data_IF_168233951683
#
_entry.id   IF_168233951683
#
_cell.length_a   1.000
_cell.length_b   1.000
_cell.length_c   1.000
_cell.angle_alpha   90.00
_cell.angle_beta   90.00
_cell.angle_gamma   90.00
#
_symmetry.space_group_name_H-M   'P 1'
#
loop_
_entity.id
_entity.type
_entity.pdbx_description
1 polymer ?
#
# COMPACT_ATOMS: atom_id res chain seq x y z
N UNK A 1 -16.81 2.65 -8.08
CA UNK A 1 -16.59 3.05 -6.27
C UNK A 1 -15.47 2.33 -5.73
N UNK A 2 -14.63 2.66 -5.01
CA UNK A 2 -14.35 2.25 -4.25
C UNK A 2 -14.80 2.03 -2.70
N UNK A 3 -14.89 0.55 -2.30
CA UNK A 3 -15.48 0.16 -0.49
C UNK A 3 -14.45 0.82 -0.18
N UNK A 4 -14.93 1.85 0.44
CA UNK A 4 -13.85 2.68 1.67
C UNK A 4 -13.75 1.72 2.56
N UNK A 5 -12.95 2.07 3.67
CA UNK A 5 -12.81 1.37 4.54
C UNK A 5 -14.10 1.51 5.90
N UNK A 6 -14.35 0.16 5.76
CA UNK A 6 -15.42 0.19 7.06
C UNK A 6 -14.90 0.94 8.63
N UNK A 7 -16.01 1.22 9.17
CA UNK A 7 -15.82 1.94 11.04
C UNK A 7 -14.87 0.77 11.38
N UNK A 8 -15.51 -0.43 11.53
CA UNK A 8 -14.52 -1.42 12.07
C UNK A 8 -12.68 -1.32 11.46
N UNK A 9 -12.45 -1.36 10.32
CA UNK A 9 -10.95 -0.92 9.90
C UNK A 9 -10.49 0.07 10.28
N UNK A 10 -11.13 1.49 9.91
CA UNK A 10 -10.99 2.41 10.61
C UNK A 10 -10.46 2.33 12.11
N UNK A 11 -11.06 1.92 12.88
CA UNK A 11 -10.81 1.72 14.55
C UNK A 11 -9.61 0.65 14.42
N UNK A 12 -9.39 0.04 13.36
CA UNK A 12 -8.06 -1.24 13.74
C UNK A 12 -7.30 -0.75 13.74
N UNK A 13 -7.39 0.67 12.26
CA UNK A 13 -6.23 1.21 11.80
C UNK A 13 -5.78 2.38 12.66
N UNK A 14 -6.68 3.08 13.98
CA UNK A 14 -6.48 3.76 14.75
C UNK A 14 -5.33 3.45 14.97
N UNK A 15 -4.80 2.67 16.54
CA UNK A 15 -3.63 2.66 17.25
C UNK A 15 -2.47 2.66 16.50
N UNK A 16 -2.32 2.25 15.14
CA UNK A 16 -1.20 1.74 14.93
C UNK A 16 -0.73 3.64 13.85
N UNK A 17 -1.66 4.35 13.32
CA UNK A 17 -1.78 5.41 12.80
C UNK A 17 -1.62 6.56 14.18
N UNK A 18 -2.03 5.70 15.13
CA UNK A 18 -1.32 7.12 16.25
C UNK A 18 0.06 6.44 16.86
N UNK A 19 0.84 5.27 16.68
CA UNK A 19 2.28 5.18 16.92
C UNK A 19 2.90 6.05 15.77
N UNK A 20 2.55 5.88 14.28
CA UNK A 20 3.45 6.22 13.62
C UNK A 20 3.19 7.79 13.50
N UNK A 21 2.26 8.50 14.23
CA UNK A 21 2.53 10.07 14.35
C UNK A 21 3.25 10.12 15.38
N UNK A 22 3.39 9.64 16.36
CA UNK A 22 4.38 9.70 17.41
C UNK A 22 5.66 9.91 17.21
N UNK A 23 6.12 8.84 16.04
CA UNK A 23 7.31 8.50 15.76
C UNK A 23 8.42 9.79 15.30
N UNK A 24 9.27 9.75 15.94
CA UNK A 24 10.07 11.25 15.50
C UNK A 24 10.97 10.67 14.24
N UNK A 25 11.24 11.48 13.26
CA UNK A 25 11.81 11.34 12.05
C UNK A 25 11.30 10.69 10.64
N UNK A 26 9.75 10.87 10.70
CA UNK A 26 9.17 11.20 9.70
C UNK A 26 8.10 12.01 9.41
N UNK A 27 7.57 11.97 8.09
CA UNK A 27 6.68 13.31 8.45
C UNK A 27 5.27 12.20 7.87
N UNK A 28 4.43 12.31 8.72
CA UNK A 28 2.83 11.24 8.11
C UNK A 28 1.80 12.12 7.54
N UNK A 29 1.52 11.51 6.71
CA UNK A 29 0.41 11.58 5.48
C UNK A 29 -0.51 10.24 5.81
N UNK A 30 -2.16 11.12 6.15
CA UNK A 30 -2.72 10.10 6.64
C UNK A 30 -4.28 9.94 5.68
N UNK A 31 -4.65 9.20 5.14
CA UNK A 31 -6.00 9.28 4.41
C UNK A 31 -7.45 10.17 5.01
N UNK A 32 -8.24 11.16 4.61
CA UNK A 32 -8.96 11.49 5.45
C UNK A 32 -9.71 10.23 6.73
N UNK A 33 -10.19 9.30 6.16
CA UNK A 33 -11.12 8.74 6.63
C UNK A 33 -10.18 8.34 8.27
N UNK A 34 -9.04 8.23 8.36
CA UNK A 34 -8.03 8.27 9.26
C UNK A 34 -7.72 9.49 9.95
N UNK A 35 -8.05 10.54 9.75
CA UNK A 35 -7.45 11.97 10.16
C UNK A 35 -8.20 12.04 11.61
N UNK A 36 -9.03 11.64 12.14
CA UNK A 36 -9.52 11.24 13.84
C UNK A 36 -8.64 10.64 14.00
N UNK A 37 -7.81 10.12 13.77
CA UNK A 37 -7.09 8.80 14.68
C UNK A 37 -5.79 9.69 15.07
N UNK A 38 -5.45 10.88 14.20
CA UNK A 38 -4.13 11.75 14.82
C UNK A 38 -4.35 12.59 15.54
N UNK A 39 -3.11 12.43 16.73
CA UNK A 39 -3.66 13.20 18.03
C UNK A 39 -3.03 15.19 17.73
N UNK A 40 -2.38 15.19 16.76
CA UNK A 40 -1.62 16.85 16.36
C UNK A 40 -1.56 16.85 15.03
N UNK A 41 -2.24 17.77 14.51
CA UNK A 41 -1.86 18.60 13.12
C UNK A 41 -0.78 17.72 12.08
N UNK A 42 -1.66 16.39 11.66
CA UNK A 42 -0.93 15.77 10.71
C UNK A 42 -1.29 16.02 9.42
N UNK A 43 -0.52 15.66 8.66
CA UNK A 43 -0.62 16.49 7.04
C UNK A 43 -1.23 15.29 6.34
N UNK A 44 -2.75 15.89 6.04
CA UNK A 44 -3.80 14.85 5.48
C UNK A 44 -2.94 14.55 3.89
N UNK A 45 -2.95 12.88 3.78
CA UNK A 45 -2.70 12.59 2.19
C UNK A 45 -2.84 13.79 1.29
N UNK A 46 -4.18 13.71 1.13
CA UNK A 46 -4.89 14.35 0.20
C UNK A 46 -3.91 15.82 -0.57
N UNK A 47 -3.08 16.33 0.42
CA UNK A 47 -2.23 17.30 0.21
C UNK A 47 -0.87 17.71 -0.37
N UNK A 48 -0.69 15.77 -0.76
CA UNK A 48 0.90 15.66 -1.01
C UNK A 48 0.26 14.43 -2.55
N UNK A 49 1.34 14.70 -3.37
CA UNK A 49 1.39 13.35 -4.55
C UNK A 49 1.70 12.39 -4.19
N UNK A 50 0.82 11.60 -4.28
CA UNK A 50 1.44 10.36 -4.09
C UNK A 50 3.06 9.56 -4.15
N UNK A 51 3.30 10.27 -5.27
CA UNK A 51 4.93 9.83 -6.02
C UNK A 51 6.10 10.69 -5.24
N UNK A 52 5.69 11.46 -4.21
CA UNK A 52 6.93 12.24 -3.53
C UNK A 52 6.32 11.61 -2.13
N UNK A 53 6.10 10.34 -1.78
CA UNK A 53 5.97 9.42 -0.69
C UNK A 53 7.70 8.61 -0.30
N UNK A 54 8.30 8.34 0.31
CA UNK A 54 9.10 7.68 0.61
C UNK A 54 8.68 6.53 0.50
N UNK A 55 7.65 5.98 1.23
CA UNK A 55 6.79 4.70 1.55
C UNK A 55 5.63 4.65 2.31
N UNK A 56 4.30 3.74 1.57
CA UNK A 56 3.40 3.66 2.19
C UNK A 56 3.13 2.75 2.69
N UNK A 57 2.08 2.55 3.76
CA UNK A 57 1.79 1.85 4.56
C UNK A 57 -0.03 1.50 3.96
N UNK A 58 -0.63 0.65 3.43
CA UNK A 58 -1.79 0.54 2.79
C UNK A 58 -2.50 -0.58 3.30
N UNK A 59 -3.89 -0.78 3.75
CA UNK A 59 -4.51 -1.51 2.85
C UNK A 59 -4.58 -2.27 1.05
N UNK A 60 -4.03 -3.44 1.63
CA UNK A 60 -3.52 -3.76 -0.21
C UNK A 60 -5.14 -3.78 -1.44
N UNK A 61 -5.77 -2.55 -1.43
CA UNK A 61 -6.79 -2.51 -2.52
C UNK A 61 -5.96 -2.55 -3.99
N UNK A 62 -6.66 -3.39 -4.73
CA UNK A 62 -5.68 -3.41 -5.99
C UNK A 62 -5.57 -1.57 -6.53
N UNK A 63 -6.25 -0.93 -6.60
CA UNK A 63 -6.04 0.31 -6.86
C UNK A 63 -4.50 0.90 -6.51
N UNK A 64 -5.01 0.93 -4.93
CA UNK A 64 -3.50 1.37 -3.92
C UNK A 64 -2.50 0.55 -4.51
N UNK A 65 -2.43 -0.62 -4.95
CA UNK A 65 -1.10 -1.93 -5.38
C UNK A 65 -0.78 -0.94 -6.89
N UNK A 66 -1.80 -1.14 -7.85
CA UNK A 66 -1.44 -0.40 -9.07
C UNK A 66 -0.81 0.78 -8.83
N UNK A 67 -1.35 2.08 -8.30
CA UNK A 67 -0.57 3.34 -7.77
C UNK A 67 0.88 2.55 -7.68
N UNK A 68 1.26 2.25 -6.06
CA UNK A 68 2.19 2.11 -5.71
C UNK A 68 3.41 1.32 -7.04
N UNK A 69 2.72 0.31 -7.33
CA UNK A 69 3.90 -0.74 -8.50
C UNK A 69 4.17 0.40 -9.40
N UNK A 70 3.31 1.45 -10.19
CA UNK A 70 3.12 2.16 -11.57
C UNK A 70 4.88 3.00 -11.06
N UNK A 71 4.55 3.81 -9.88
CA UNK A 71 4.52 4.83 -9.24
C UNK A 71 6.20 4.02 -8.80
N UNK A 72 6.67 2.94 -8.83
CA UNK A 72 7.45 2.46 -8.51
C UNK A 72 7.86 2.84 -6.49
N UNK A 73 6.90 3.31 -5.95
CA UNK A 73 6.71 3.45 -4.42
C UNK A 73 6.70 2.24 -3.42
N UNK A 74 7.83 1.73 -2.58
CA UNK A 74 7.83 0.91 -1.61
C UNK A 74 6.82 1.16 -0.54
N UNK A 75 6.30 -0.05 -0.29
CA UNK A 75 5.02 -0.22 0.42
C UNK A 75 4.91 -1.39 1.33
N UNK A 76 4.20 -0.93 2.55
CA UNK A 76 4.26 -2.29 3.85
C UNK A 76 2.52 -2.99 3.15
N UNK A 77 2.26 -3.53 3.63
CA UNK A 77 0.83 -4.13 3.20
C UNK A 77 0.55 -4.22 4.68
N UNK A 78 -1.02 -3.89 5.03
CA UNK A 78 -1.80 -4.19 5.78
C UNK A 78 -2.54 -5.19 5.58
N UNK A 79 -2.30 -6.69 6.20
CA UNK A 79 -2.99 -7.97 6.18
C UNK A 79 -3.88 -8.09 7.02
N UNK A 80 -5.42 -7.95 6.18
CA UNK A 80 -6.49 -8.01 6.90
C UNK A 80 -7.28 -9.85 6.93
N UNK A 81 -7.16 -10.12 8.08
CA UNK A 81 -7.74 -11.55 8.34
C UNK A 81 -8.97 -11.58 7.57
N UNK A 82 -10.12 -12.48 7.16
CA UNK A 82 -10.91 -12.75 6.66
C UNK A 82 -11.59 -11.84 5.29
N UNK A 83 -10.66 -11.17 4.91
CA UNK A 83 -10.74 -10.95 3.28
C UNK A 83 -9.72 -11.18 2.58
N UNK A 84 -9.96 -12.53 1.91
CA UNK A 84 -9.36 -13.25 0.77
C UNK A 84 -8.60 -12.52 -0.38
N UNK A 85 -9.73 -11.44 -0.63
CA UNK A 85 -8.76 -10.66 -1.70
C UNK A 85 -7.67 -9.76 -0.87
N UNK A 86 -7.53 -9.20 -0.17
CA UNK A 86 -6.58 -8.47 0.75
C UNK A 86 -4.99 -9.39 0.97
N UNK A 87 -5.51 -10.49 1.59
CA UNK A 87 -4.70 -12.02 1.86
C UNK A 87 -3.96 -12.36 0.90
N UNK A 88 -4.85 -12.22 -0.34
CA UNK A 88 -4.34 -12.68 -1.80
C UNK A 88 -3.13 -11.60 -2.53
N UNK A 89 -3.48 -10.28 -2.12
CA UNK A 89 -2.88 -9.17 -2.99
C UNK A 89 -1.42 -9.03 -2.19
N UNK A 90 -1.53 -9.26 -0.65
CA UNK A 90 -0.86 -9.07 0.18
C UNK A 90 0.15 -10.18 0.03
N UNK A 91 0.02 -11.67 0.13
CA UNK A 91 0.87 -13.01 -0.29
C UNK A 91 1.54 -12.71 -2.05
N UNK A 92 0.63 -11.54 -2.78
CA UNK A 92 1.28 -11.79 -4.62
C UNK A 92 2.22 -10.38 -3.40
N UNK A 93 2.68 -9.44 -3.36
CA UNK A 93 3.03 -8.44 -3.08
C UNK A 93 4.42 -8.88 -2.27
N UNK A 94 4.38 -9.60 -1.44
CA UNK A 94 5.59 -9.86 -0.91
C UNK A 94 6.30 -11.12 -1.77
N UNK A 95 5.46 -11.85 -2.57
CA UNK A 95 6.47 -12.81 -3.40
C UNK A 95 7.44 -11.90 -5.07
N UNK A 96 6.35 -11.10 -4.94
CA UNK A 96 6.58 -10.13 -6.39
C UNK A 96 8.12 -9.55 -5.65
N UNK A 97 7.63 -8.92 -4.99
CA UNK A 97 8.64 -7.54 -4.19
C UNK A 97 9.24 -7.55 -2.97
N UNK A 98 9.32 -8.58 -2.43
CA UNK A 98 9.36 -8.76 -1.29
C UNK A 98 8.90 -7.64 -0.54
N UNK A 99 7.40 -7.24 -0.48
CA UNK A 99 6.69 -5.95 0.61
C UNK A 99 6.43 -6.49 1.82
N UNK A 100 7.02 -6.26 3.16
CA UNK A 100 6.56 -6.57 4.44
C UNK A 100 5.43 -6.36 4.85
N UNK A 101 4.52 -7.07 5.37
CA UNK A 101 3.23 -7.10 5.54
C UNK A 101 3.38 -6.98 7.06
N UNK A 102 2.06 -6.13 7.68
CA UNK A 102 1.65 -6.31 9.36
C UNK A 102 0.12 -6.63 9.07
N UNK A 103 -0.17 -6.94 10.03
CA UNK A 103 -1.43 -7.50 10.54
C UNK A 103 -1.91 -6.55 11.10
N UNK A 104 -3.32 -5.92 10.26
CA UNK A 104 -3.81 -4.89 10.75
C UNK A 104 -4.27 -4.61 12.28
N UNK A 105 -4.39 -5.61 13.09
CA UNK A 105 -5.15 -6.49 14.04
C UNK A 105 -4.43 -6.61 15.03
N UNK A 106 -2.77 -6.35 15.01
CA UNK A 106 -1.77 -6.41 15.67
C UNK A 106 -1.92 -5.40 16.82
N UNK A 107 -1.29 -5.64 17.95
CA UNK A 107 -1.28 -4.60 19.34
C UNK A 107 0.09 -4.32 19.21
N UNK A 108 1.11 -5.00 18.33
CA UNK A 108 2.31 -4.68 18.15
C UNK A 108 3.00 -3.62 17.13
N UNK A 109 2.32 -2.44 17.33
CA UNK A 109 2.62 -1.55 16.54
C UNK A 109 4.17 -0.51 16.54
N UNK A 110 4.93 -1.47 17.53
CA UNK A 110 6.63 -0.98 17.48
C UNK A 110 7.11 -1.92 16.61
N UNK A 111 6.91 -2.99 16.06
CA UNK A 111 7.39 -3.19 14.89
C UNK A 111 6.68 -2.65 13.59
N UNK A 112 5.49 -2.14 13.59
CA UNK A 112 4.85 -1.49 12.35
C UNK A 112 6.16 -0.31 12.14
N UNK A 113 6.41 0.99 13.28
CA UNK A 113 7.57 1.16 13.37
C UNK A 113 8.97 0.83 12.63
N UNK A 114 9.64 -0.37 13.50
CA UNK A 114 10.78 -0.48 12.84
C UNK A 114 10.32 -1.33 11.25
N UNK A 115 9.09 -1.54 10.87
CA UNK A 115 9.18 -2.16 9.51
C UNK A 115 9.42 -0.34 8.36
N UNK A 116 8.81 0.28 9.05
CA UNK A 116 8.79 1.46 8.81
C UNK A 116 10.23 2.53 8.38
N UNK A 117 10.70 2.13 9.47
CA UNK A 117 12.38 2.45 9.19
C UNK A 117 13.23 1.93 8.48
N UNK A 118 12.97 0.65 8.68
CA UNK A 118 13.74 -0.48 7.94
C UNK A 118 13.48 -0.15 6.28
N UNK A 119 12.18 0.19 6.14
CA UNK A 119 12.15 0.58 4.60
C UNK A 119 12.34 1.73 3.85
N UNK A 120 12.83 2.67 4.87
CA UNK A 120 13.60 4.08 4.34
C UNK A 120 14.59 3.78 4.27
N UNK A 121 15.47 2.50 4.71
CA UNK A 121 16.97 2.67 4.44
C UNK A 121 17.43 2.34 3.19
N UNK A 122 18.44 3.19 2.47
CA UNK A 122 18.73 3.02 1.18
C UNK A 122 19.05 2.12 0.39
N UNK A 123 19.54 0.80 0.77
CA UNK A 123 20.00 -0.17 0.26
C UNK A 123 18.45 -1.12 0.16
N UNK A 124 17.42 -1.01 1.33
CA UNK A 124 16.38 -1.75 1.18
C UNK A 124 15.07 -1.02 0.19
N UNK A 125 15.31 0.57 0.45
CA UNK A 125 14.30 1.44 -0.32
C UNK A 125 14.75 0.94 -1.64
N UNK A 126 15.91 0.89 -2.42
CA UNK A 126 16.06 0.97 -3.95
C UNK A 126 15.67 -0.52 -4.42
N UNK A 127 16.01 -1.81 -3.31
CA UNK A 127 15.83 -2.80 -3.81
C UNK A 127 14.68 -2.97 -4.36
N UNK A 128 13.61 -2.63 -2.96
CA UNK A 128 11.98 -2.68 -3.29
C UNK A 128 11.75 -1.94 -4.72
N UNK A 129 12.34 -0.66 -5.08
CA UNK A 129 12.32 0.33 -6.02
C UNK A 129 12.56 -0.61 -7.38
N UNK A 130 13.87 -1.49 -7.06
CA UNK A 130 14.36 -2.33 -8.33
C UNK A 130 13.52 -3.63 -8.88
N UNK A 131 12.57 -4.07 -7.52
CA UNK A 131 11.90 -5.55 -7.63
C UNK A 131 10.63 -4.61 -8.45
N UNK A 132 10.19 -3.88 -8.14
CA UNK A 132 8.73 -3.16 -8.95
C UNK A 132 9.29 -2.82 -10.01
N UNK A 133 10.10 -2.21 -10.74
CA UNK A 133 10.73 -1.45 -11.80
C UNK A 133 10.89 -3.09 -12.76
N UNK A 134 10.87 -4.29 -12.32
CA UNK A 134 11.29 -5.49 -13.32
C UNK A 134 9.68 -6.30 -13.41
N UNK A 135 8.59 -5.64 -13.04
CA UNK A 135 7.31 -6.31 -13.31
C UNK A 135 6.98 -5.81 -13.97
N UNK A 136 5.95 -6.69 -15.32
CA UNK A 136 5.55 -6.73 -16.72
C UNK A 136 4.22 -5.84 -16.06
N UNK A 137 4.33 -4.65 -17.20
CA UNK A 137 3.55 -3.65 -17.19
C UNK A 137 2.87 -4.21 -18.52
N UNK A 138 1.74 -2.93 -19.23
CA UNK A 138 0.78 -3.26 -20.15
C UNK A 138 -0.27 -4.12 -19.96
N UNK A 139 -0.32 -4.40 -19.13
CA UNK A 139 -1.88 -5.77 -19.20
C UNK A 139 -2.86 -4.96 -20.02
N UNK A 140 -3.51 -3.87 -19.80
CA UNK A 140 -4.45 -3.14 -21.10
C UNK A 140 -4.30 -3.40 -22.13
N UNK A 141 -2.83 -3.51 -22.90
CA UNK A 141 -2.78 -3.98 -23.97
C UNK A 141 -2.74 -5.05 -24.33
N UNK A 142 -2.66 -5.91 -23.78
CA UNK A 142 -2.45 -7.88 -23.51
C UNK A 142 -3.72 -8.29 -23.73
N UNK A 143 -4.69 -7.01 -22.84
CA UNK A 143 -6.29 -7.78 -22.68
C UNK A 143 -7.06 -6.67 -24.33
N UNK A 144 -6.28 -5.67 -24.47
CA UNK A 144 -6.65 -4.98 -25.75
C UNK A 144 -6.69 -6.00 -27.13
N UNK A 145 -5.42 -6.48 -27.69
CA UNK A 145 -5.08 -7.53 -28.40
C UNK A 145 -5.62 -8.78 -28.10
N UNK A 146 -5.95 -9.27 -26.87
CA UNK A 146 -6.62 -10.65 -26.59
C UNK A 146 -8.00 -10.11 -27.27
N UNK A 147 -8.45 -9.48 -27.04
CA UNK A 147 -10.04 -8.69 -27.41
C UNK A 147 -10.47 -8.46 -29.02
N UNK A 148 -9.57 -7.79 -29.44
CA UNK A 148 -9.01 -7.91 -30.95
C UNK A 148 -9.36 -9.09 -31.86
N UNK A 149 -7.88 -9.76 -31.14
CA UNK A 149 -7.68 -11.56 -31.96
C UNK A 149 -9.43 -12.60 -31.58
N UNK A 150 -10.15 -12.16 -30.50
CA UNK A 150 -11.03 -12.87 -30.47
C UNK A 150 -12.71 -12.20 -31.33
N UNK A 151 -12.22 -11.50 -31.73
CA UNK A 151 -13.31 -10.45 -32.27
C UNK A 151 -13.40 -10.46 -34.07
N UNK A 152 -12.12 -10.58 -34.26
CA UNK A 152 -11.78 -10.59 -35.60
C UNK A 152 -11.62 -11.98 -36.10
N UNK A 153 -11.42 -12.85 -35.32
CA UNK A 153 -11.97 -14.57 -35.52
C UNK A 153 -13.17 -15.02 -35.53
N UNK A 154 -14.04 -14.40 -35.44
CA UNK A 154 -15.43 -14.82 -35.94
C UNK A 154 -15.79 -14.65 -36.92
N UNK A 155 -15.40 -14.44 -38.26
CA UNK A 155 -15.32 -14.11 -39.66
C UNK A 155 -14.52 -14.92 -39.84
#
# INVERSE_FOLDING_TARGET
>A
MAVGATAAIVEAMCPMVQRLARCRGFNLAVDPQLAACVPEAGVLFRDIPLQDLDVVVCRPGMGTLTDCVGLRLPMITLREHGNSEMDHLTTRMEQLVGAPSFDIYSDDGDSLTTMVRDMVVPHRHAAMRTALGRLKTGGIQGAADWLVRRLTKST
#
